data_IF_360714041280
#
_entry.id   IF_360714041280
#
_cell.length_a   1.000
_cell.length_b   1.000
_cell.length_c   1.000
_cell.angle_alpha   90.00
_cell.angle_beta   90.00
_cell.angle_gamma   90.00
#
_symmetry.space_group_name_H-M   'P 1'
#
loop_
_entity.id
_entity.type
_entity.pdbx_description
1 polymer ?
#
# COMPACT_ATOMS: atom_id res chain seq x y z
N UNK A 1 -38.44 -41.81 38.06
CA UNK A 1 -37.58 -41.94 36.80
C UNK A 1 -37.73 -42.99 35.87
N UNK A 2 -37.94 -42.19 34.93
CA UNK A 2 -38.22 -42.82 33.40
C UNK A 2 -36.97 -43.23 32.78
N UNK A 3 -36.73 -43.98 32.27
CA UNK A 3 -35.61 -44.75 31.70
C UNK A 3 -35.73 -43.79 30.12
N UNK A 4 -35.11 -42.87 29.93
CA UNK A 4 -34.82 -42.75 28.05
C UNK A 4 -34.33 -44.01 27.54
N UNK A 5 -34.91 -44.28 26.65
CA UNK A 5 -34.46 -45.15 26.15
C UNK A 5 -33.35 -44.50 24.87
N UNK A 6 -31.86 -45.33 24.69
CA UNK A 6 -31.29 -44.79 24.16
C UNK A 6 -30.88 -44.86 22.47
N UNK A 7 -30.62 -44.44 21.83
CA UNK A 7 -30.63 -44.00 20.18
C UNK A 7 -29.98 -45.17 20.00
N UNK A 8 -30.32 -46.41 18.74
CA UNK A 8 -29.16 -47.41 18.29
C UNK A 8 -28.12 -46.70 17.90
N UNK A 9 -27.07 -47.30 17.54
CA UNK A 9 -25.87 -46.64 17.53
C UNK A 9 -25.77 -46.11 15.93
N UNK A 10 -24.87 -45.19 15.41
CA UNK A 10 -25.23 -45.17 13.79
C UNK A 10 -25.30 -45.82 13.32
N UNK A 11 -25.79 -46.75 12.17
CA UNK A 11 -25.28 -47.20 10.93
C UNK A 11 -23.76 -46.96 10.46
N UNK A 12 -22.78 -48.00 10.36
CA UNK A 12 -21.58 -48.13 9.56
C UNK A 12 -21.86 -47.00 8.52
N UNK A 13 -21.62 -46.02 7.90
CA UNK A 13 -21.61 -45.58 6.17
C UNK A 13 -20.49 -45.82 5.80
N UNK A 14 -20.59 -47.56 5.39
CA UNK A 14 -19.33 -47.52 3.63
C UNK A 14 -19.54 -46.89 2.89
N UNK A 15 -18.82 -45.86 2.75
CA UNK A 15 -18.31 -44.92 1.70
C UNK A 15 -18.01 -46.25 0.93
N UNK A 16 -18.88 -46.66 -0.27
CA UNK A 16 -18.58 -47.66 -1.46
C UNK A 16 -18.00 -46.73 -2.32
N UNK A 17 -16.76 -46.43 -2.87
CA UNK A 17 -16.17 -45.40 -3.34
C UNK A 17 -16.04 -46.28 -5.02
N UNK A 18 -17.57 -45.88 -5.37
CA UNK A 18 -18.03 -47.01 -6.35
C UNK A 18 -17.19 -46.25 -7.64
N UNK A 19 -15.88 -47.70 -7.64
CA UNK A 19 -14.74 -47.67 -8.93
C UNK A 19 -15.72 -48.44 -10.10
N UNK A 20 -15.99 -46.92 -10.96
CA UNK A 20 -16.47 -47.26 -12.10
C UNK A 20 -15.11 -47.70 -13.00
N UNK A 21 -14.67 -48.84 -13.65
CA UNK A 21 -13.80 -49.17 -14.22
C UNK A 21 -14.34 -48.64 -15.54
N UNK A 22 -14.06 -47.05 -16.13
CA UNK A 22 -14.74 -46.91 -17.32
C UNK A 22 -14.69 -48.17 -18.48
N UNK A 23 -15.36 -47.92 -19.28
CA UNK A 23 -15.32 -48.98 -20.00
C UNK A 23 -14.49 -48.38 -21.39
N UNK A 24 -14.35 -47.35 -21.28
CA UNK A 24 -13.40 -46.18 -22.52
C UNK A 24 -11.98 -45.79 -22.25
N UNK A 25 -11.77 -46.08 -23.34
CA UNK A 25 -10.53 -44.87 -23.17
C UNK A 25 -10.56 -43.61 -22.13
N UNK A 26 -8.81 -43.22 -21.50
CA UNK A 26 -9.13 -42.12 -20.47
C UNK A 26 -8.20 -41.99 -20.13
N UNK A 27 -7.47 -40.85 -19.86
CA UNK A 27 -6.09 -40.63 -19.39
C UNK A 27 -5.84 -38.88 -18.14
N UNK A 28 -5.43 -39.13 -16.99
CA UNK A 28 -5.53 -38.56 -16.11
C UNK A 28 -3.95 -38.06 -15.32
N UNK A 29 -3.89 -36.81 -15.61
CA UNK A 29 -2.46 -36.31 -15.09
C UNK A 29 -2.87 -35.51 -13.53
N UNK A 30 -1.74 -35.65 -12.90
CA UNK A 30 -1.61 -34.38 -11.93
C UNK A 30 -0.46 -34.18 -11.56
N UNK A 31 -0.02 -32.65 -11.20
CA UNK A 31 0.89 -32.33 -10.84
C UNK A 31 1.15 -31.12 -9.45
N UNK A 32 2.30 -31.62 -8.68
CA UNK A 32 2.79 -30.61 -7.96
C UNK A 32 3.94 -30.31 -7.82
N UNK A 33 4.12 -29.13 -6.92
CA UNK A 33 5.42 -28.33 -7.05
C UNK A 33 6.19 -28.55 -5.68
N UNK A 34 7.30 -28.52 -5.37
CA UNK A 34 8.58 -28.58 -4.30
C UNK A 34 8.45 -26.97 -3.91
N UNK A 35 8.61 -26.89 -2.72
CA UNK A 35 8.83 -25.26 -2.07
C UNK A 35 10.19 -25.08 -3.03
N UNK A 36 10.33 -24.18 -3.50
CA UNK A 36 11.94 -23.48 -4.09
C UNK A 36 12.80 -23.40 -3.33
N UNK A 37 14.04 -23.72 -3.82
CA UNK A 37 15.47 -23.61 -2.83
C UNK A 37 16.23 -22.56 -3.66
N UNK A 38 16.45 -21.60 -3.01
CA UNK A 38 17.97 -20.48 -3.51
C UNK A 38 19.36 -21.69 -3.45
N UNK A 39 19.76 -21.32 -5.08
CA UNK A 39 20.79 -22.29 -5.17
C UNK A 39 22.11 -21.01 -5.19
N UNK A 40 22.01 -19.85 -5.38
CA UNK A 40 22.93 -18.50 -5.64
C UNK A 40 22.40 -17.49 -6.09
N UNK A 41 22.85 -17.03 -5.97
CA UNK A 41 22.34 -15.56 -6.18
C UNK A 41 20.70 -15.09 -5.95
N UNK A 42 20.31 -15.30 -7.53
CA UNK A 42 18.30 -15.42 -7.84
C UNK A 42 18.09 -16.48 -8.44
N UNK A 43 18.91 -17.74 -8.40
CA UNK A 43 18.93 -19.00 -9.08
C UNK A 43 18.12 -19.51 -8.42
N UNK A 44 17.14 -20.13 -8.42
CA UNK A 44 16.00 -20.70 -7.58
C UNK A 44 15.68 -21.97 -8.51
N UNK A 45 16.00 -23.10 -7.61
CA UNK A 45 15.63 -24.93 -7.47
C UNK A 45 14.45 -25.35 -7.12
N UNK A 46 13.54 -25.55 -8.22
CA UNK A 46 12.64 -26.69 -7.39
C UNK A 46 11.90 -27.39 -8.25
N UNK A 47 11.32 -28.55 -7.98
CA UNK A 47 10.82 -29.81 -8.64
C UNK A 47 9.47 -30.05 -8.73
N UNK A 48 8.80 -29.62 -10.23
CA UNK A 48 7.66 -30.20 -10.95
C UNK A 48 7.66 -31.89 -10.63
N UNK A 49 6.62 -32.43 -9.70
CA UNK A 49 6.11 -33.71 -10.00
C UNK A 49 4.63 -34.06 -10.72
N UNK A 50 5.08 -34.64 -11.36
CA UNK A 50 3.78 -35.01 -12.33
C UNK A 50 3.20 -37.05 -12.20
N UNK A 51 1.76 -37.03 -12.25
CA UNK A 51 1.49 -38.20 -11.91
C UNK A 51 0.61 -38.77 -13.52
N UNK A 52 1.02 -39.50 -13.94
CA UNK A 52 0.00 -39.79 -15.40
C UNK A 52 -0.14 -41.13 -15.41
N UNK A 53 -1.41 -41.25 -15.29
CA UNK A 53 -2.59 -42.65 -14.87
C UNK A 53 -3.52 -43.17 -16.25
N UNK A 54 -3.64 -44.59 -17.07
CA UNK A 54 -4.97 -44.79 -17.67
C UNK A 54 -5.73 -45.00 -16.23
N UNK A 55 -6.62 -43.96 -16.57
CA UNK A 55 -8.13 -44.07 -15.91
C UNK A 55 -8.81 -45.26 -16.14
N UNK A 56 -8.97 -45.40 -17.82
CA UNK A 56 -9.48 -45.54 -18.61
C UNK A 56 -9.54 -47.60 -18.30
N UNK A 57 -11.15 -48.05 -18.93
CA UNK A 57 -10.58 -49.42 -19.07
C UNK A 57 -10.08 -50.40 -20.44
N UNK A 58 -9.55 -49.30 -21.38
CA UNK A 58 -8.92 -49.81 -22.28
C UNK A 58 -7.42 -49.58 -21.98
N UNK A 59 -6.55 -50.42 -22.84
CA UNK A 59 -5.08 -50.14 -23.38
C UNK A 59 -4.93 -48.56 -23.59
N UNK A 60 -3.79 -47.85 -23.72
CA UNK A 60 -3.53 -46.52 -24.16
C UNK A 60 -2.22 -47.22 -24.85
N UNK A 61 -2.25 -46.79 -26.41
CA UNK A 61 -0.87 -46.16 -27.01
C UNK A 61 -0.14 -45.41 -27.50
N UNK A 62 0.60 -45.08 -27.32
CA UNK A 62 1.44 -43.64 -27.52
C UNK A 62 1.11 -42.54 -26.80
N UNK A 63 1.54 -43.16 -25.27
CA UNK A 63 1.01 -42.20 -24.42
C UNK A 63 2.32 -41.10 -24.09
N UNK A 64 2.01 -40.18 -24.04
CA UNK A 64 3.18 -39.05 -24.16
C UNK A 64 2.43 -37.75 -22.85
N UNK A 65 3.29 -37.49 -22.62
CA UNK A 65 3.37 -36.63 -21.44
C UNK A 65 3.76 -34.93 -22.28
N UNK A 66 3.45 -33.41 -22.21
CA UNK A 66 3.99 -32.73 -23.16
C UNK A 66 3.61 -31.49 -21.80
N UNK A 67 4.63 -30.97 -21.49
CA UNK A 67 5.66 -30.14 -20.50
C UNK A 67 6.51 -28.60 -21.46
N UNK A 68 5.39 -27.48 -21.23
CA UNK A 68 6.10 -26.21 -22.21
C UNK A 68 6.37 -25.39 -20.61
N UNK A 69 7.59 -24.91 -20.30
CA UNK A 69 8.45 -24.70 -19.25
C UNK A 69 8.38 -23.15 -19.80
N UNK A 70 8.58 -22.72 -21.08
CA UNK A 70 8.63 -21.99 -21.54
C UNK A 70 7.28 -20.92 -21.34
N UNK A 71 6.62 -21.70 -22.26
CA UNK A 71 5.34 -20.71 -21.72
C UNK A 71 4.97 -20.76 -20.22
N UNK A 72 5.14 -21.48 -19.28
CA UNK A 72 4.61 -20.92 -17.81
C UNK A 72 5.58 -20.08 -17.24
N UNK A 73 7.18 -20.20 -17.25
CA UNK A 73 8.17 -19.41 -16.79
C UNK A 73 8.63 -18.24 -17.34
N UNK A 74 8.33 -17.78 -19.02
CA UNK A 74 9.31 -16.83 -19.55
C UNK A 74 8.18 -15.98 -20.18
N UNK A 75 7.06 -16.78 -20.40
CA UNK A 75 5.96 -15.85 -21.41
C UNK A 75 4.18 -15.84 -20.78
N UNK A 76 5.04 -15.66 -19.67
CA UNK A 76 3.38 -15.71 -18.44
C UNK A 76 3.28 -14.10 -18.51
N UNK A 77 2.26 -13.45 -18.28
CA UNK A 77 2.07 -12.10 -18.13
C UNK A 77 2.33 -11.75 -16.55
N UNK A 78 2.93 -12.45 -15.78
CA UNK A 78 1.90 -12.40 -14.28
C UNK A 78 3.66 -12.11 -12.94
N UNK A 79 4.96 -11.83 -14.45
CA UNK A 79 6.16 -11.46 -13.30
C UNK A 79 6.96 -12.87 -14.28
N UNK A 80 7.45 -12.92 -15.24
CA UNK A 80 8.30 -14.18 -15.95
C UNK A 80 9.43 -14.36 -15.86
N UNK A 81 10.29 -15.15 -14.96
CA UNK A 81 11.68 -15.12 -15.12
C UNK A 81 12.58 -14.66 -15.95
N UNK A 82 13.71 -14.62 -15.73
CA UNK A 82 14.51 -14.06 -17.00
C UNK A 82 15.48 -15.55 -17.99
N UNK A 83 15.41 -16.48 -17.02
CA UNK A 83 15.65 -17.43 -18.09
C UNK A 83 15.33 -19.22 -17.12
N UNK A 84 15.23 -20.01 -17.33
CA UNK A 84 15.08 -21.43 -16.65
C UNK A 84 15.74 -22.50 -17.71
N UNK A 85 16.86 -23.49 -16.94
CA UNK A 85 16.78 -24.41 -17.10
C UNK A 85 16.41 -26.19 -16.71
N UNK A 86 16.34 -27.10 -17.12
CA UNK A 86 15.72 -28.44 -16.62
C UNK A 86 16.93 -29.31 -16.32
N UNK A 87 17.41 -29.16 -15.08
CA UNK A 87 18.87 -29.71 -14.77
C UNK A 87 18.70 -31.44 -14.71
N UNK A 88 17.50 -31.77 -14.39
CA UNK A 88 17.28 -33.20 -13.98
C UNK A 88 15.70 -33.89 -14.87
N UNK A 89 15.57 -34.73 -15.10
CA UNK A 89 14.24 -35.30 -15.68
C UNK A 89 14.63 -36.71 -15.31
N UNK A 90 13.18 -37.29 -14.29
CA UNK A 90 13.36 -38.55 -14.19
C UNK A 90 11.99 -39.13 -13.90
N UNK A 91 11.72 -40.35 -14.73
CA UNK A 91 10.62 -41.08 -15.31
C UNK A 91 10.57 -42.11 -14.71
N UNK A 92 9.44 -42.67 -13.74
CA UNK A 92 9.81 -43.72 -12.56
C UNK A 92 8.34 -44.56 -12.95
N UNK A 93 8.05 -46.03 -13.82
CA UNK A 93 6.91 -46.23 -13.85
C UNK A 93 6.13 -46.75 -12.43
N UNK A 94 5.08 -47.09 -12.53
CA UNK A 94 4.36 -47.58 -11.22
C UNK A 94 4.31 -49.16 -10.74
N UNK A 95 4.35 -48.95 -9.63
CA UNK A 95 4.66 -50.91 -9.01
C UNK A 95 3.77 -51.48 -9.72
N UNK A 96 4.26 -52.55 -10.75
CA UNK A 96 3.41 -53.69 -11.23
C UNK A 96 3.03 -52.92 -12.31
N UNK A 97 3.76 -51.82 -13.54
CA UNK A 97 3.23 -51.62 -14.71
C UNK A 97 3.19 -52.81 -15.68
N UNK A 98 1.73 -52.60 -16.11
CA UNK A 98 2.16 -54.26 -17.09
C UNK A 98 1.95 -53.79 -18.50
N UNK A 99 1.94 -52.43 -19.24
CA UNK A 99 2.05 -51.79 -20.76
C UNK A 99 3.38 -52.11 -20.70
N UNK A 100 3.84 -51.15 -21.71
CA UNK A 100 5.34 -50.59 -22.07
C UNK A 100 5.61 -49.50 -21.94
N UNK A 101 6.71 -49.80 -20.80
CA UNK A 101 7.46 -48.60 -19.98
C UNK A 101 7.51 -47.22 -20.17
N UNK A 102 6.56 -46.53 -20.03
CA UNK A 102 7.39 -45.15 -20.72
C UNK A 102 9.41 -44.95 -19.87
N UNK A 103 10.08 -44.58 -21.03
CA UNK A 103 11.22 -43.60 -20.72
C UNK A 103 11.78 -42.41 -21.24
N UNK A 104 12.39 -41.36 -20.31
CA UNK A 104 12.61 -40.11 -20.39
C UNK A 104 12.73 -40.06 -21.97
N UNK A 105 12.43 -38.81 -22.13
CA UNK A 105 13.53 -38.46 -23.62
C UNK A 105 14.22 -37.11 -23.23
N UNK A 106 15.12 -37.60 -23.46
CA UNK A 106 16.96 -36.80 -23.19
C UNK A 106 16.75 -35.48 -23.93
N UNK A 107 16.46 -35.33 -24.93
CA UNK A 107 16.01 -33.78 -25.73
C UNK A 107 15.11 -33.34 -25.18
N UNK A 108 14.32 -33.26 -24.03
CA UNK A 108 13.67 -32.86 -23.10
C UNK A 108 14.10 -31.31 -22.95
N UNK A 109 13.27 -30.25 -23.17
CA UNK A 109 14.17 -28.84 -22.42
C UNK A 109 13.28 -27.98 -22.14
N UNK A 110 12.09 -27.98 -22.33
CA UNK A 110 10.61 -27.40 -21.56
C UNK A 110 10.11 -26.47 -22.47
N UNK A 111 11.11 -25.86 -24.05
CA UNK A 111 11.09 -24.80 -24.31
C UNK A 111 10.26 -25.42 -26.04
N UNK A 112 9.54 -24.33 -26.29
CA UNK A 112 8.71 -24.25 -26.96
C UNK A 112 9.46 -23.51 -28.36
N UNK A 113 8.93 -24.47 -29.72
CA UNK A 113 9.76 -24.84 -30.73
C UNK A 113 10.82 -25.27 -30.44
N UNK A 114 10.91 -26.23 -29.43
CA UNK A 114 11.83 -27.06 -29.23
C UNK A 114 11.32 -28.61 -28.94
N UNK A 115 11.88 -29.23 -27.85
CA UNK A 115 11.21 -30.27 -27.43
C UNK A 115 10.39 -29.91 -26.24
N UNK A 116 9.34 -30.78 -26.41
CA UNK A 116 8.40 -30.24 -24.53
C UNK A 116 7.54 -32.05 -24.62
N UNK A 117 8.10 -32.89 -25.64
CA UNK A 117 7.76 -34.41 -24.96
C UNK A 117 9.01 -35.29 -23.69
N UNK A 118 8.05 -34.79 -22.84
CA UNK A 118 8.49 -36.18 -21.47
C UNK A 118 9.36 -37.69 -21.45
N UNK A 119 8.26 -38.11 -22.59
CA UNK A 119 8.68 -39.42 -23.01
C UNK A 119 8.93 -39.95 -24.17
N UNK A 120 10.31 -41.11 -24.65
CA UNK A 120 10.26 -41.21 -25.90
C UNK A 120 8.72 -41.91 -26.73
N UNK A 121 9.14 -42.27 -28.04
CA UNK A 121 8.04 -42.94 -28.57
C UNK A 121 7.77 -44.36 -28.46
N UNK A 122 6.84 -45.01 -28.34
CA UNK A 122 6.16 -46.49 -28.50
C UNK A 122 5.77 -47.14 -26.68
N UNK A 123 5.65 -46.06 -25.89
CA UNK A 123 4.88 -46.08 -24.65
C UNK A 123 3.51 -47.02 -24.85
N UNK A 124 3.02 -47.69 -24.09
CA UNK A 124 1.42 -48.01 -23.91
C UNK A 124 1.21 -48.29 -21.71
N UNK A 125 0.30 -47.91 -21.84
CA UNK A 125 -0.24 -48.40 -20.34
C UNK A 125 -1.47 -49.05 -20.57
N UNK A 126 -1.57 -50.21 -19.71
CA UNK A 126 -3.00 -51.16 -19.56
C UNK A 126 -3.49 -50.26 -18.51
N UNK A 127 -5.13 -50.65 -18.48
CA UNK A 127 -5.89 -50.12 -17.39
C UNK A 127 -5.05 -50.23 -16.02
N UNK A 128 -5.05 -48.99 -15.65
CA UNK A 128 -4.40 -48.27 -13.95
C UNK A 128 -3.25 -48.49 -13.97
N UNK A 129 -2.39 -48.69 -15.40
CA UNK A 129 -0.62 -48.27 -14.78
C UNK A 129 -0.88 -46.67 -15.03
N UNK A 130 0.54 -46.18 -14.05
CA UNK A 130 0.94 -45.09 -14.20
C UNK A 130 2.02 -44.94 -13.77
N UNK A 131 2.85 -43.72 -14.58
CA UNK A 131 3.84 -43.41 -14.30
C UNK A 131 4.37 -42.05 -13.50
N UNK A 132 5.57 -42.07 -12.48
CA UNK A 132 5.63 -40.66 -11.93
C UNK A 132 6.75 -39.95 -13.11
N UNK A 133 6.62 -38.54 -13.04
CA UNK A 133 7.67 -37.29 -13.78
C UNK A 133 8.08 -36.46 -12.67
N UNK A 134 9.48 -36.65 -12.48
CA UNK A 134 9.87 -35.56 -11.22
C UNK A 134 10.84 -34.73 -12.83
N UNK A 135 10.78 -33.08 -12.34
CA UNK A 135 11.23 -32.48 -13.74
C UNK A 135 12.19 -31.54 -12.70
N UNK A 136 13.47 -31.38 -12.53
CA UNK A 136 13.99 -30.57 -12.00
C UNK A 136 14.03 -29.08 -12.65
N UNK A 137 13.69 -27.95 -11.94
CA UNK A 137 13.84 -26.70 -12.75
C UNK A 137 15.02 -25.93 -11.88
N UNK A 138 15.73 -25.38 -12.80
CA UNK A 138 16.56 -23.86 -12.02
C UNK A 138 16.05 -22.60 -13.02
N UNK A 139 15.43 -21.34 -11.82
CA UNK A 139 15.35 -20.01 -12.63
C UNK A 139 16.14 -19.27 -12.52
N UNK A 140 16.11 -18.08 -13.14
CA UNK A 140 16.65 -17.16 -12.83
C UNK A 140 16.16 -16.07 -12.58
N UNK A 141 15.79 -15.31 -11.66
CA UNK A 141 15.35 -13.97 -11.52
C UNK A 141 15.91 -12.73 -11.40
N UNK A 142 17.36 -12.42 -11.66
CA UNK A 142 18.29 -11.47 -11.77
C UNK A 142 17.48 -10.00 -12.26
N UNK A 143 16.51 -9.98 -12.87
CA UNK A 143 16.01 -8.64 -13.21
C UNK A 143 14.73 -8.31 -12.28
N UNK A 144 14.20 -9.35 -12.27
CA UNK A 144 12.36 -9.17 -11.49
C UNK A 144 12.05 -9.40 -10.41
N UNK A 145 13.16 -10.16 -9.97
CA UNK A 145 13.16 -11.16 -8.37
C UNK A 145 12.14 -11.36 -8.26
N UNK A 146 10.81 -11.28 -9.31
CA UNK A 146 9.57 -12.56 -8.14
C UNK A 146 9.25 -13.05 -9.64
N UNK A 147 9.00 -14.51 -9.12
CA UNK A 147 7.74 -15.51 -10.12
C UNK A 147 6.72 -15.43 -9.78
N UNK A 148 6.05 -15.18 -10.29
CA UNK A 148 4.39 -15.67 -10.14
C UNK A 148 3.92 -16.71 -11.56
N UNK A 149 3.89 -17.97 -11.75
CA UNK A 149 3.46 -18.82 -12.30
C UNK A 149 2.74 -19.94 -12.44
N UNK A 150 1.75 -19.69 -13.21
CA UNK A 150 0.66 -21.12 -13.05
C UNK A 150 1.31 -21.70 -13.99
N UNK A 151 1.47 -23.22 -14.15
CA UNK A 151 1.98 -24.50 -15.13
C UNK A 151 1.09 -25.57 -15.26
N UNK A 152 0.69 -26.05 -16.54
CA UNK A 152 -0.16 -26.84 -16.57
C UNK A 152 0.56 -27.71 -17.45
N UNK A 153 0.71 -28.97 -17.22
CA UNK A 153 1.07 -30.24 -18.22
C UNK A 153 -0.19 -30.49 -18.95
N UNK A 154 0.45 -31.67 -20.51
CA UNK A 154 -0.80 -32.28 -20.82
C UNK A 154 -0.66 -33.70 -21.10
N UNK A 155 -1.04 -34.69 -20.52
CA UNK A 155 -1.17 -35.46 -21.36
C UNK A 155 -2.55 -36.54 -22.40
N UNK A 156 -1.41 -37.12 -22.73
CA UNK A 156 -2.31 -37.59 -24.31
C UNK A 156 -1.93 -39.19 -24.31
N UNK A 157 -2.43 -39.74 -24.99
CA UNK A 157 -2.89 -41.62 -25.49
C UNK A 157 -3.99 -41.96 -26.35
N UNK A 158 -3.77 -42.67 -26.84
CA UNK A 158 -4.76 -43.49 -28.21
C UNK A 158 -5.06 -44.94 -28.11
N UNK A 159 -6.53 -45.14 -28.11
CA UNK A 159 -7.12 -46.21 -28.27
C UNK A 159 -6.67 -47.02 -29.16
N UNK A 160 -6.25 -47.97 -29.27
CA UNK A 160 -5.68 -48.89 -30.21
C UNK A 160 -7.00 -49.83 -31.10
N UNK A 161 -8.03 -49.62 -30.68
CA UNK A 161 -9.15 -50.04 -31.32
C UNK A 161 -10.16 -48.55 -31.90
N UNK A 162 -9.37 -47.45 -31.35
CA UNK A 162 -9.73 -46.18 -32.00
C UNK A 162 -8.68 -45.21 -32.31
N UNK A 163 -8.34 -45.63 -33.23
CA UNK A 163 -6.83 -44.63 -33.04
C UNK A 163 -6.88 -43.35 -33.96
N UNK A 164 -7.74 -42.93 -34.42
CA UNK A 164 -8.29 -41.38 -34.57
C UNK A 164 -8.54 -40.46 -34.02
N UNK A 165 -8.25 -40.70 -32.69
CA UNK A 165 -9.00 -39.63 -31.79
C UNK A 165 -8.37 -40.03 -30.08
N UNK A 166 -6.83 -39.54 -30.28
CA UNK A 166 -6.27 -39.22 -28.64
C UNK A 166 -7.48 -39.17 -27.70
N UNK A 167 -7.50 -39.34 -26.48
CA UNK A 167 -7.50 -38.59 -25.13
C UNK A 167 -6.56 -38.44 -24.62
N UNK A 168 -7.03 -36.76 -23.97
CA UNK A 168 -5.91 -35.77 -23.34
C UNK A 168 -6.38 -35.53 -22.15
N UNK A 169 -5.93 -35.15 -21.27
CA UNK A 169 -6.35 -34.15 -20.05
C UNK A 169 -5.38 -33.66 -19.47
N UNK A 170 -5.74 -31.77 -19.14
CA UNK A 170 -4.87 -31.52 -18.78
C UNK A 170 -4.52 -31.53 -17.06
N UNK A 171 -3.27 -31.31 -16.71
CA UNK A 171 -2.74 -31.50 -15.39
C UNK A 171 -4.04 -30.78 -14.37
N UNK A 172 -3.90 -31.10 -13.37
CA UNK A 172 -4.69 -30.89 -12.35
C UNK A 172 -3.39 -30.51 -10.96
N UNK A 173 -3.82 -29.35 -10.16
CA UNK A 173 -2.78 -29.12 -8.97
C UNK A 173 -3.03 -29.87 -7.86
N UNK A 174 -2.12 -30.84 -7.72
CA UNK A 174 -2.56 -31.52 -6.59
C UNK A 174 -1.82 -33.29 -7.31
N UNK A 175 -1.62 -34.29 -6.22
CA UNK A 175 -1.48 -35.50 -6.41
C UNK A 175 -2.40 -36.89 -6.89
N UNK A 176 -3.42 -36.30 -6.81
CA UNK A 176 -4.72 -36.63 -7.18
C UNK A 176 -5.26 -36.72 -8.36
N UNK A 177 -5.30 -37.58 -9.37
CA UNK A 177 -5.64 -37.51 -11.24
C UNK A 177 -7.25 -37.16 -11.23
N UNK A 178 -8.28 -37.30 -10.35
CA UNK A 178 -9.43 -37.25 -9.58
C UNK A 178 -9.83 -37.01 -8.53
N UNK A 179 -9.37 -35.38 -8.04
CA UNK A 179 -9.65 -35.10 -6.60
C UNK A 179 -11.13 -35.15 -6.48
N UNK A 180 -11.79 -34.76 -7.33
CA UNK A 180 -13.40 -34.49 -6.41
C UNK A 180 -13.98 -36.04 -6.54
N UNK A 181 -13.09 -37.52 -7.70
CA UNK A 181 -13.56 -38.67 -7.59
C UNK A 181 -15.14 -39.05 -8.26
N UNK A 182 -15.53 -38.61 -9.12
CA UNK A 182 -16.61 -38.20 -10.11
C UNK A 182 -16.38 -39.62 -11.32
N UNK A 183 -14.81 -39.76 -11.13
CA UNK A 183 -14.31 -40.90 -12.51
C UNK A 183 -14.24 -40.53 -13.92
N UNK A 184 -14.14 -39.06 -13.80
CA UNK A 184 -13.31 -38.10 -15.44
C UNK A 184 -12.80 -37.29 -14.90
N UNK A 185 -11.33 -37.69 -15.19
CA UNK A 185 -9.88 -36.52 -14.32
C UNK A 185 -10.35 -35.36 -15.18
N UNK A 186 -11.04 -35.52 -16.72
CA UNK A 186 -10.51 -34.43 -17.43
C UNK A 186 -11.10 -33.01 -17.54
N UNK A 187 -12.01 -33.14 -16.37
CA UNK A 187 -12.72 -31.98 -15.79
C UNK A 187 -11.77 -31.24 -14.49
N UNK A 188 -11.59 -31.33 -14.26
CA UNK A 188 -10.27 -31.18 -12.48
C UNK A 188 -9.38 -29.92 -13.21
N UNK A 189 -8.84 -29.56 -14.55
CA UNK A 189 -7.77 -28.94 -14.86
C UNK A 189 -7.60 -27.59 -14.61
N UNK A 190 -6.94 -27.14 -12.84
CA UNK A 190 -6.59 -26.10 -12.04
C UNK A 190 -5.10 -26.40 -12.24
N UNK A 191 -4.41 -25.10 -13.03
CA UNK A 191 -3.23 -25.07 -13.32
C UNK A 191 -2.35 -25.45 -11.64
N UNK A 192 -0.82 -25.94 -11.95
CA UNK A 192 -0.04 -25.55 -10.50
C UNK A 192 0.36 -24.33 -10.02
N UNK A 193 0.53 -23.68 -8.95
CA UNK A 193 1.19 -22.49 -8.79
C UNK A 193 2.13 -22.11 -8.55
N UNK A 194 3.34 -21.98 -8.87
CA UNK A 194 4.77 -21.41 -8.12
C UNK A 194 4.97 -20.08 -8.38
N UNK A 195 5.28 -20.28 -6.80
CA UNK A 195 5.60 -18.33 -6.12
C UNK A 195 7.03 -18.50 -5.89
N UNK A 196 7.63 -17.60 -6.22
CA UNK A 196 9.03 -17.43 -5.30
C UNK A 196 9.44 -15.76 -5.13
N UNK A 197 9.06 -15.10 -4.20
CA UNK A 197 8.53 -14.17 -3.19
C UNK A 197 10.13 -13.31 -3.81
N UNK A 198 10.37 -11.91 -3.73
CA UNK A 198 11.21 -10.95 -3.81
C UNK A 198 11.05 -10.33 -2.41
N UNK A 199 11.77 -9.46 -1.79
CA UNK A 199 11.63 -8.85 -1.00
C UNK A 199 10.93 -7.37 -1.33
N UNK A 200 10.34 -6.87 -0.79
CA UNK A 200 9.33 -5.65 -0.69
C UNK A 200 9.60 -5.08 0.37
N UNK A 201 9.16 -3.50 0.33
CA UNK A 201 9.29 -2.25 1.23
C UNK A 201 8.03 -1.76 0.67
N UNK A 202 6.92 -0.98 2.11
CA UNK A 202 6.12 -0.65 1.22
C UNK A 202 5.81 0.42 2.67
N UNK A 203 5.67 1.51 2.04
CA UNK A 203 5.65 3.25 3.02
C UNK A 203 4.29 4.20 2.61
N UNK A 204 3.65 4.08 3.10
CA UNK A 204 2.65 5.08 3.84
C UNK A 204 2.30 6.36 4.18
N UNK A 205 2.42 7.36 3.73
CA UNK A 205 2.39 8.78 4.32
C UNK A 205 1.00 9.58 4.53
N UNK A 206 0.93 10.04 6.06
CA UNK A 206 -0.40 10.87 6.01
C UNK A 206 0.30 11.76 6.61
N UNK A 207 -1.05 13.22 6.77
CA UNK A 207 -0.51 14.79 7.48
C UNK A 207 -1.73 15.23 8.18
N UNK A 208 -1.69 15.40 9.50
CA UNK A 208 -2.92 15.59 10.11
C UNK A 208 -3.28 16.96 9.77
N UNK A 209 -4.25 17.33 10.69
CA UNK A 209 -4.80 18.62 10.19
C UNK A 209 -3.64 19.85 10.76
N UNK A 210 -3.91 20.56 9.73
CA UNK A 210 -2.84 22.01 10.17
C UNK A 210 -4.00 23.10 11.27
N UNK A 211 -3.13 23.28 12.20
CA UNK A 211 -3.62 24.48 13.74
C UNK A 211 -2.94 25.68 13.18
N UNK A 212 -3.72 26.65 13.18
CA UNK A 212 -3.07 27.92 13.40
C UNK A 212 -2.05 28.03 14.75
N UNK A 213 -0.88 28.76 14.51
CA UNK A 213 -0.38 29.10 15.75
C UNK A 213 -1.40 30.52 16.17
N UNK A 214 -1.52 30.90 17.38
CA UNK A 214 -2.68 31.89 17.26
C UNK A 214 -2.02 33.12 17.33
N UNK A 215 -2.33 34.20 16.26
CA UNK A 215 -1.98 35.60 16.16
C UNK A 215 -1.19 35.27 15.27
N UNK A 216 -0.63 34.11 14.57
CA UNK A 216 0.56 34.22 13.34
C UNK A 216 0.00 33.66 12.24
N UNK A 217 0.95 33.91 11.50
CA UNK A 217 0.92 33.30 10.18
C UNK A 217 1.68 32.03 10.29
N UNK A 218 1.40 31.13 11.16
CA UNK A 218 2.27 29.84 11.25
C UNK A 218 1.61 28.93 11.68
N UNK A 219 1.72 27.92 11.21
CA UNK A 219 0.92 26.65 11.09
C UNK A 219 1.42 25.04 11.72
N UNK A 220 0.75 24.30 12.06
CA UNK A 220 1.46 23.33 12.87
C UNK A 220 0.93 22.17 12.52
N UNK A 221 1.50 20.83 11.84
CA UNK A 221 0.97 19.62 11.44
C UNK A 221 2.10 18.42 11.81
N UNK A 222 1.81 17.68 11.52
CA UNK A 222 2.46 16.27 11.55
C UNK A 222 2.29 15.47 10.79
N UNK A 223 3.33 15.06 9.55
CA UNK A 223 3.61 13.92 8.67
C UNK A 223 3.54 12.25 9.93
N UNK A 224 2.47 11.77 9.51
CA UNK A 224 3.42 9.95 9.71
C UNK A 224 3.55 9.27 8.88
N UNK A 225 4.54 8.61 9.08
CA UNK A 225 5.46 7.28 8.05
C UNK A 225 4.80 6.82 8.43
N UNK A 226 4.58 5.37 8.07
CA UNK A 226 4.61 4.04 7.83
C UNK A 226 5.38 3.15 7.86
N UNK A 227 6.50 2.33 7.19
CA UNK A 227 7.51 1.79 6.77
C UNK A 227 7.09 0.33 7.29
N UNK A 228 7.31 -0.63 6.40
CA UNK A 228 6.97 -2.10 6.73
C UNK A 228 7.34 -2.96 5.63
N UNK A 229 8.54 -3.63 6.16
CA UNK A 229 8.84 -4.86 5.36
C UNK A 229 7.71 -5.83 4.65
N UNK A 230 7.21 -5.59 3.52
CA UNK A 230 5.91 -6.23 2.82
C UNK A 230 6.07 -7.66 2.42
N UNK A 231 7.34 -8.31 2.47
CA UNK A 231 8.04 -9.76 1.97
C UNK A 231 6.71 -10.39 2.38
N UNK A 232 6.38 -11.15 1.03
CA UNK A 232 5.70 -12.79 2.05
C UNK A 232 6.20 -13.79 3.09
N UNK A 233 6.08 -13.76 3.98
CA UNK A 233 6.56 -15.20 4.60
C UNK A 233 7.27 -16.32 4.46
N UNK A 234 8.38 -16.85 3.88
CA UNK A 234 9.18 -17.30 3.02
C UNK A 234 9.78 -18.39 3.80
N UNK A 235 9.59 -19.67 4.40
CA UNK A 235 10.92 -19.87 5.27
C UNK A 235 12.17 -20.70 4.48
N UNK A 236 12.05 -20.49 3.28
CA UNK A 236 13.22 -21.46 2.59
C UNK A 236 14.26 -19.95 2.31
N UNK A 237 14.07 -18.95 2.43
CA UNK A 237 14.53 -17.82 1.90
C UNK A 237 14.65 -16.34 3.22
N UNK A 238 15.49 -15.64 3.44
CA UNK A 238 15.52 -14.52 4.18
C UNK A 238 15.23 -13.56 3.54
N UNK A 239 14.33 -12.88 3.59
CA UNK A 239 13.70 -11.58 3.00
C UNK A 239 13.37 -10.66 3.60
N UNK A 240 14.42 -10.59 4.57
CA UNK A 240 14.89 -9.16 5.93
C UNK A 240 15.67 -8.51 4.81
N UNK A 241 15.14 -6.93 5.59
CA UNK A 241 16.21 -5.92 4.90
C UNK A 241 16.66 -5.30 5.72
N UNK A 242 18.20 -5.03 5.21
CA UNK A 242 19.26 -3.95 6.19
C UNK A 242 19.39 -2.94 5.90
N UNK A 243 20.27 -1.92 6.78
CA UNK A 243 20.53 -0.87 6.29
C UNK A 243 18.94 0.11 5.52
N UNK A 244 17.89 -0.10 6.14
CA UNK A 244 16.40 0.47 5.96
C UNK A 244 17.08 2.00 6.19
N UNK A 245 16.74 2.79 5.47
CA UNK A 245 16.55 4.28 5.72
C UNK A 245 15.42 4.60 5.12
N UNK A 246 14.97 6.32 5.53
CA UNK A 246 13.36 6.85 5.02
C UNK A 246 14.57 8.28 4.64
N UNK A 247 13.93 8.64 3.62
CA UNK A 247 14.60 9.79 3.14
C UNK A 247 13.01 10.83 2.54
N UNK A 248 13.23 12.00 3.29
CA UNK A 248 12.33 13.13 3.27
C UNK A 248 13.28 14.06 3.01
N UNK A 249 12.39 14.98 1.76
CA UNK A 249 12.96 16.25 1.63
C UNK A 249 11.95 17.39 1.95
N UNK A 250 11.76 17.77 2.87
CA UNK A 250 10.90 18.95 3.20
C UNK A 250 11.07 19.91 2.09
N UNK A 251 12.31 20.32 2.01
CA UNK A 251 12.53 21.56 1.30
C UNK A 251 12.63 21.56 0.28
N UNK A 252 12.36 20.86 -0.43
CA UNK A 252 12.00 20.32 -1.86
C UNK A 252 10.45 20.38 -2.07
N UNK A 253 9.50 19.46 -1.33
CA UNK A 253 8.44 19.55 -1.03
C UNK A 253 7.69 20.53 -0.57
N UNK A 254 8.10 21.53 0.59
CA UNK A 254 7.10 22.28 1.12
C UNK A 254 7.51 24.08 0.18
N UNK A 255 9.05 24.00 -0.15
CA UNK A 255 9.40 25.30 -0.96
C UNK A 255 9.99 25.42 -2.42
N UNK A 256 9.89 24.66 -2.86
CA UNK A 256 10.59 24.40 -4.14
C UNK A 256 9.79 23.84 -5.50
N UNK A 257 9.14 22.78 -4.72
CA UNK A 257 8.46 21.98 -6.15
C UNK A 257 7.27 22.28 -5.97
N UNK A 258 6.01 23.09 -5.25
CA UNK A 258 5.05 23.81 -5.27
C UNK A 258 4.29 24.40 -6.44
N UNK A 259 3.18 24.20 -6.39
CA UNK A 259 2.58 25.60 -7.04
C UNK A 259 2.23 26.50 -6.47
N UNK A 260 2.22 26.30 -5.17
CA UNK A 260 1.65 27.46 -3.77
C UNK A 260 2.57 27.25 -3.00
N UNK A 261 3.95 27.11 -2.66
CA UNK A 261 4.99 26.90 -1.50
C UNK A 261 4.62 27.80 -0.48
N UNK A 262 4.55 27.07 0.86
CA UNK A 262 5.19 28.05 1.87
C UNK A 262 6.82 28.93 1.82
N UNK A 263 6.47 30.28 2.94
CA UNK A 263 7.54 30.99 2.60
C UNK A 263 8.83 30.57 4.10
N UNK A 264 8.58 29.21 4.75
CA UNK A 264 8.96 28.92 5.15
C UNK A 264 8.97 27.25 6.37
N UNK A 265 9.92 26.75 6.86
CA UNK A 265 9.27 25.70 7.61
C UNK A 265 10.36 25.47 8.48
N UNK A 266 10.26 24.90 9.50
CA UNK A 266 10.70 23.91 10.84
C UNK A 266 10.53 22.76 11.27
N UNK A 267 11.39 21.74 11.38
CA UNK A 267 11.14 20.79 12.36
C UNK A 267 11.13 20.25 13.80
N UNK A 268 10.20 19.57 13.93
CA UNK A 268 10.36 19.16 15.59
C UNK A 268 11.27 18.23 15.78
N UNK A 269 11.44 17.60 16.68
CA UNK A 269 11.82 16.12 17.05
C UNK A 269 11.15 15.16 16.69
N UNK A 270 11.91 14.63 15.32
CA UNK A 270 11.46 13.23 14.75
C UNK A 270 11.64 12.30 15.93
N UNK A 271 10.13 11.23 15.67
CA UNK A 271 9.99 10.15 16.93
C UNK A 271 9.96 8.66 15.87
N UNK A 272 10.58 7.67 15.87
CA UNK A 272 10.30 6.62 15.34
C UNK A 272 9.82 5.55 16.75
N UNK A 273 9.43 4.81 15.96
CA UNK A 273 8.54 3.36 17.20
C UNK A 273 7.76 2.64 16.33
N UNK A 274 7.79 1.18 17.11
CA UNK A 274 7.58 -0.25 16.29
C UNK A 274 6.16 -0.15 15.77
N UNK A 275 5.48 -0.73 15.07
CA UNK A 275 4.21 -0.78 14.85
C UNK A 275 3.99 -2.76 15.85
N UNK A 276 3.51 -2.66 16.70
CA UNK A 276 3.47 -3.74 17.62
C UNK A 276 4.62 -4.70 17.84
N UNK A 277 4.83 -5.99 17.76
CA UNK A 277 6.23 -6.65 17.87
C UNK A 277 7.25 -6.01 16.64
N UNK A 278 8.45 -6.41 16.86
CA UNK A 278 9.67 -6.02 16.04
C UNK A 278 10.48 -6.88 16.01
N UNK A 279 11.14 -7.68 15.72
CA UNK A 279 12.29 -8.65 15.12
C UNK A 279 13.54 -8.66 15.20
N UNK A 280 13.72 -7.28 14.32
CA UNK A 280 14.49 -6.73 13.67
C UNK A 280 15.52 -6.09 14.38
N UNK A 281 16.38 -5.52 13.71
CA UNK A 281 16.76 -3.46 14.67
C UNK A 281 16.30 -2.88 14.43
N UNK A 282 15.53 -2.12 15.51
CA UNK A 282 15.18 -1.39 15.44
C UNK A 282 15.66 0.46 15.28
N UNK A 283 15.62 0.84 14.24
CA UNK A 283 16.45 2.30 14.18
C UNK A 283 15.91 3.33 14.67
N UNK A 284 16.77 3.99 14.91
CA UNK A 284 16.55 5.52 16.00
C UNK A 284 16.20 6.39 14.92
N UNK A 285 15.57 7.26 15.25
CA UNK A 285 15.51 8.97 14.56
C UNK A 285 16.77 9.40 14.25
N UNK A 286 17.18 9.95 13.61
CA UNK A 286 18.62 11.04 12.86
C UNK A 286 18.13 12.27 13.78
N UNK A 287 19.20 12.00 14.56
CA UNK A 287 18.94 13.62 15.54
C UNK A 287 19.14 15.17 14.65
N UNK A 288 20.10 14.99 13.48
CA UNK A 288 20.44 16.41 12.70
C UNK A 288 19.09 16.47 11.56
N UNK A 289 18.55 15.13 11.31
CA UNK A 289 17.23 15.68 10.43
C UNK A 289 16.34 17.01 10.64
N UNK A 290 17.09 17.83 9.54
CA UNK A 290 16.20 19.03 9.37
C UNK A 290 15.03 18.76 8.23
N UNK A 291 15.42 18.06 7.03
CA UNK A 291 14.62 18.21 5.96
C UNK A 291 15.10 19.32 4.95
N UNK A 292 16.24 19.58 5.27
CA UNK A 292 16.97 20.08 4.01
C UNK A 292 18.03 20.04 3.87
N UNK A 293 19.36 20.28 4.57
CA UNK A 293 20.33 19.78 4.28
C UNK A 293 20.81 17.83 4.75
N UNK A 294 19.95 17.95 5.59
CA UNK A 294 19.73 16.35 6.37
C UNK A 294 18.24 15.75 6.02
N UNK A 295 18.32 15.24 5.03
CA UNK A 295 17.10 14.36 4.65
C UNK A 295 16.80 12.72 5.14
N UNK A 296 18.03 12.49 5.66
CA UNK A 296 17.93 10.97 6.43
C UNK A 296 17.25 11.01 7.68
N UNK A 297 15.95 10.33 7.55
CA UNK A 297 14.95 10.31 9.10
C UNK A 297 15.75 9.41 9.93
N UNK A 298 16.80 7.85 9.77
CA UNK A 298 17.10 7.25 10.48
C UNK A 298 18.11 7.48 10.94
N UNK A 299 18.80 7.75 11.72
CA UNK A 299 20.60 8.28 12.69
C UNK A 299 21.23 6.44 11.50
N UNK A 300 22.60 6.93 10.70
CA UNK A 300 23.02 6.10 9.60
C UNK A 300 24.31 5.61 10.67
N UNK A 301 24.39 6.18 11.93
CA UNK A 301 25.35 5.11 13.57
C UNK A 301 24.66 4.36 13.78
N UNK A 302 23.67 3.81 13.68
CA UNK A 302 23.30 2.59 14.07
C UNK A 302 22.12 1.74 13.06
N UNK A 303 22.55 0.18 13.36
CA UNK A 303 21.81 -0.55 12.45
C UNK A 303 20.25 -0.83 11.91
N UNK A 304 19.26 -0.51 10.98
CA UNK A 304 18.02 -0.71 10.99
C UNK A 304 17.83 -2.12 10.15
N UNK A 305 17.55 -2.93 10.45
CA UNK A 305 16.90 -4.27 10.20
C UNK A 305 15.53 -4.49 10.35
N UNK A 306 14.82 -4.56 9.22
CA UNK A 306 13.24 -5.56 9.03
C UNK A 306 13.15 -6.42 8.81
N UNK A 307 13.19 -7.44 9.78
CA UNK A 307 12.34 -8.71 9.24
C UNK A 307 11.25 -8.62 8.62
N UNK A 308 10.83 -10.04 7.98
CA UNK A 308 9.57 -10.16 7.49
C UNK A 308 8.13 -9.36 8.46
N UNK A 309 7.77 -8.64 7.90
CA UNK A 309 6.46 -8.26 8.76
C UNK A 309 6.41 -7.63 9.47
N UNK A 310 8.02 -6.41 10.18
CA UNK A 310 8.64 -5.47 11.01
C UNK A 310 8.27 -4.14 10.29
N UNK A 311 7.55 -3.29 10.83
CA UNK A 311 7.00 -2.59 10.63
C UNK A 311 7.39 -0.56 12.00
N UNK A 312 7.68 0.15 11.21
CA UNK A 312 7.71 1.61 12.45
C UNK A 312 6.89 2.35 11.97
N UNK A 313 6.43 3.07 13.08
CA UNK A 313 6.14 4.86 12.46
C UNK A 313 7.19 5.80 13.06
N UNK A 314 6.87 6.69 12.01
CA UNK A 314 7.63 8.02 11.90
C UNK A 314 6.94 8.89 11.88
N UNK A 315 6.69 9.77 13.20
CA UNK A 315 6.49 11.05 13.14
C UNK A 315 7.13 12.52 13.17
N UNK A 316 7.15 13.35 12.15
CA UNK A 316 7.68 14.43 11.79
C UNK A 316 6.51 15.61 12.48
N UNK A 317 6.88 16.24 13.04
CA UNK A 317 6.38 17.37 13.69
C UNK A 317 6.59 18.74 12.61
N UNK A 318 6.06 19.16 11.96
CA UNK A 318 6.48 20.63 11.02
C UNK A 318 5.61 22.08 11.55
N UNK A 319 6.51 22.68 11.55
CA UNK A 319 5.48 23.94 11.56
C UNK A 319 6.03 24.94 9.84
N UNK A 320 5.14 25.35 9.44
CA UNK A 320 5.08 25.87 8.29
C UNK A 320 4.77 27.81 8.37
N UNK A 321 5.47 28.65 7.58
CA UNK A 321 4.92 30.13 7.60
C UNK A 321 4.70 30.42 6.24
N UNK A 322 3.04 30.99 6.09
CA UNK A 322 2.25 31.08 4.72
C UNK A 322 2.13 32.69 4.81
N UNK A 323 2.89 33.53 5.92
CA UNK A 323 2.83 34.91 5.64
C UNK A 323 1.31 35.35 5.21
N UNK A 324 1.48 36.21 4.39
CA UNK A 324 0.37 37.30 3.30
C UNK A 324 -0.33 35.85 2.37
N UNK A 325 0.25 34.76 1.46
CA UNK A 325 -0.27 34.27 0.87
C UNK A 325 -1.89 32.97 1.24
N UNK A 326 -1.74 33.28 2.52
CA UNK A 326 -2.94 32.58 3.23
C UNK A 326 -2.99 31.07 2.54
N UNK A 327 -2.04 30.58 1.99
CA UNK A 327 -2.77 29.44 1.20
C UNK A 327 -1.24 28.54 0.99
N UNK A 328 -1.33 27.36 0.76
CA UNK A 328 -0.35 26.29 0.48
C UNK A 328 -1.16 24.99 -0.48
N UNK A 329 -0.10 24.72 -1.58
CA UNK A 329 -0.61 23.51 -2.26
C UNK A 329 0.91 23.62 -2.92
N UNK A 330 0.70 22.10 -2.18
CA UNK A 330 2.22 21.01 -2.60
C UNK A 330 1.97 19.86 -2.51
N UNK A 331 2.96 18.85 -2.78
CA UNK A 331 2.78 17.63 -2.52
C UNK A 331 4.22 16.91 -1.89
N UNK A 332 4.11 15.97 -1.44
CA UNK A 332 5.06 15.32 -0.69
C UNK A 332 4.96 14.11 -0.25
N UNK A 333 6.44 13.68 -1.12
CA UNK A 333 6.90 11.84 -1.07
C UNK A 333 7.61 11.75 0.01
N UNK A 334 7.67 10.59 0.47
CA UNK A 334 8.83 10.20 1.53
C UNK A 334 9.59 8.76 0.54
N UNK A 335 10.56 8.62 0.62
CA UNK A 335 11.48 7.16 -0.04
C UNK A 335 11.87 6.34 1.14
N UNK A 336 11.55 5.40 0.76
CA UNK A 336 12.08 4.24 1.52
C UNK A 336 13.17 3.01 1.16
N UNK A 337 14.16 2.88 1.45
CA UNK A 337 15.10 2.18 1.05
C UNK A 337 16.02 0.89 1.82
N UNK A 338 16.22 0.16 1.61
CA UNK A 338 16.86 -0.93 2.21
C UNK A 338 17.95 -2.31 1.28
N UNK A 339 18.71 -2.68 1.81
CA UNK A 339 19.86 -3.78 0.90
C UNK A 339 18.80 -4.77 1.58
N UNK A 340 18.52 -6.04 0.39
CA UNK A 340 18.03 -7.16 0.92
C UNK A 340 19.07 -8.16 1.31
N UNK A 341 18.53 -8.97 2.04
CA UNK A 341 19.51 -10.49 3.10
C UNK A 341 20.75 -10.67 2.00
N UNK A 342 22.05 -11.20 2.20
CA UNK A 342 23.17 -11.85 1.68
C UNK A 342 22.53 -13.11 1.11
N UNK A 343 21.57 -13.79 1.66
CA UNK A 343 20.88 -14.69 0.69
C UNK A 343 20.50 -14.02 -0.71
N UNK A 344 20.42 -12.93 -1.02
CA UNK A 344 19.64 -12.65 -2.10
C UNK A 344 20.89 -11.85 -2.60
N UNK A 345 22.20 -12.16 -3.63
CA UNK A 345 23.34 -11.23 -3.73
C UNK A 345 23.50 -10.95 -4.92
N UNK A 346 23.22 -9.20 -5.12
CA UNK A 346 23.57 -8.49 -6.17
C UNK A 346 22.54 -8.13 -6.76
N UNK A 347 21.29 -8.14 -5.98
CA UNK A 347 19.78 -6.72 -5.92
C UNK A 347 20.04 -5.40 -5.86
N UNK A 348 19.62 -4.52 -6.70
CA UNK A 348 19.78 -3.41 -6.03
C UNK A 348 18.73 -3.05 -5.15
N UNK A 349 19.44 -1.99 -4.44
CA UNK A 349 19.01 -1.53 -3.11
C UNK A 349 17.40 -1.44 -3.33
N UNK A 350 16.44 -2.50 -2.57
CA UNK A 350 15.03 -2.31 -2.64
C UNK A 350 14.08 -1.04 -2.26
N UNK A 351 13.85 -0.33 -3.20
CA UNK A 351 12.68 1.15 -2.76
C UNK A 351 11.68 1.36 -2.83
N UNK A 352 10.92 2.01 -1.96
CA UNK A 352 9.37 2.51 -2.12
C UNK A 352 8.93 4.11 -2.23
N UNK A 353 8.13 4.64 -2.51
CA UNK A 353 8.14 5.95 -2.38
C UNK A 353 6.33 6.01 -1.82
N UNK A 354 6.12 6.74 -1.11
CA UNK A 354 4.85 6.51 -0.07
C UNK A 354 3.98 6.82 -0.50
N UNK A 355 3.08 5.99 -0.56
CA UNK A 355 1.73 6.00 -0.59
C UNK A 355 0.47 7.36 -0.01
N UNK A 356 -0.23 8.50 -0.50
CA UNK A 356 -0.85 8.84 0.79
C UNK A 356 -2.24 7.97 0.76
N UNK A 357 -1.77 8.45 2.52
CA UNK A 357 -2.63 7.84 3.22
C UNK A 357 -2.16 6.82 4.57
N UNK A 358 -3.19 5.91 5.14
CA UNK A 358 -2.79 4.91 6.09
C UNK A 358 -2.21 3.68 4.94
N UNK A 359 -2.36 2.87 4.07
CA UNK A 359 -2.60 1.98 3.65
C UNK A 359 -1.46 1.89 3.04
N UNK A 360 -0.11 1.53 2.64
CA UNK A 360 0.79 1.18 1.38
C UNK A 360 0.66 0.29 0.16
N UNK A 361 -0.56 -0.31 0.16
CA UNK A 361 -1.25 -1.12 -1.27
C UNK A 361 -2.33 -1.50 -0.89
N UNK A 362 -3.11 0.10 -1.23
CA UNK A 362 -4.83 0.51 -1.21
C UNK A 362 -5.47 -0.69 -2.60
N UNK A 363 -4.65 -1.40 -3.48
CA UNK A 363 -5.41 -2.42 -4.61
C UNK A 363 -5.52 -3.66 -3.92
N UNK A 364 -4.41 -3.73 -2.80
CA UNK A 364 -4.68 -5.04 -2.33
C UNK A 364 -4.05 -6.36 -3.23
N UNK A 365 -2.93 -5.98 -4.24
CA UNK A 365 -2.01 -6.99 -5.05
C UNK A 365 -1.11 -7.46 -4.34
N UNK A 366 -0.37 -6.86 -3.66
CA UNK A 366 0.90 -7.58 -2.74
C UNK A 366 1.78 -6.90 -3.30
N UNK A 367 2.32 -5.33 -4.10
CA UNK A 367 2.90 -4.93 -4.91
C UNK A 367 2.91 -3.34 -4.63
N UNK A 368 3.16 -2.79 -3.25
CA UNK A 368 3.26 -1.66 -2.52
C UNK A 368 4.25 -0.91 -3.33
N UNK A 369 4.85 -1.35 -4.47
CA UNK A 369 6.05 -0.35 -5.11
C UNK A 369 4.85 0.40 -6.54
N UNK A 370 4.00 -0.12 -6.84
CA UNK A 370 2.94 0.01 -8.13
C UNK A 370 2.11 1.43 -7.54
N UNK A 371 1.77 1.54 -5.96
CA UNK A 371 1.01 2.84 -5.33
C UNK A 371 2.17 3.81 -4.89
N UNK A 372 2.33 5.12 -5.98
CA UNK A 372 3.14 5.88 -5.39
C UNK A 372 2.52 7.32 -5.27
N UNK A 373 1.19 7.88 -5.02
CA UNK A 373 0.56 8.73 -5.02
C UNK A 373 1.10 9.52 -3.81
N UNK A 374 1.72 10.83 -4.05
CA UNK A 374 2.33 11.89 -3.16
C UNK A 374 1.23 12.39 -2.34
N UNK A 375 1.51 12.34 -0.97
CA UNK A 375 0.46 13.22 0.12
C UNK A 375 0.40 15.16 0.10
N UNK A 376 -0.94 14.84 -0.50
CA UNK A 376 -1.07 16.36 -1.13
C UNK A 376 -1.01 17.51 0.46
N UNK A 377 -0.42 18.43 0.47
CA UNK A 377 -0.62 19.20 1.70
C UNK A 377 -1.40 20.53 0.96
N UNK A 378 -2.66 20.87 0.55
CA UNK A 378 -3.28 21.79 0.48
C UNK A 378 -4.32 22.60 1.43
N UNK A 379 -3.77 23.77 1.38
CA UNK A 379 -5.09 24.56 2.85
C UNK A 379 -5.05 26.25 2.60
N UNK A 380 -5.42 26.39 3.03
CA UNK A 380 -6.33 27.87 2.52
C UNK A 380 -7.06 28.29 3.88
N UNK A 381 -6.26 29.74 4.20
CA UNK A 381 -6.77 29.80 5.66
C UNK A 381 -7.23 31.67 5.20
N UNK A 382 -8.50 31.99 4.82
CA UNK A 382 -9.12 33.05 4.47
C UNK A 382 -8.93 34.42 5.55
N UNK A 383 -8.34 34.42 6.28
CA UNK A 383 -8.61 35.57 7.46
C UNK A 383 -6.84 35.71 7.94
N UNK A 384 -5.66 35.74 7.32
CA UNK A 384 -4.31 35.79 7.77
C UNK A 384 -4.69 36.99 7.38
N UNK A 385 -5.35 37.91 7.18
CA UNK A 385 -4.61 39.68 7.06
C UNK A 385 -5.00 40.00 8.72
N UNK A 386 -3.72 40.69 8.89
CA UNK A 386 -4.34 41.92 9.85
C UNK A 386 -4.87 42.73 9.56
N UNK A 387 -6.00 42.99 10.37
CA UNK A 387 -7.16 43.71 10.39
C UNK A 387 -7.39 44.85 11.42
N UNK A 388 -7.00 46.10 11.93
CA UNK A 388 -6.86 46.95 12.70
C UNK A 388 -8.42 47.53 12.30
N UNK A 389 -9.53 47.41 13.64
CA UNK A 389 -10.71 48.13 13.20
C UNK A 389 -10.09 49.90 14.50
N UNK A 390 -10.54 50.75 14.03
CA UNK A 390 -10.62 52.12 15.29
C UNK A 390 -12.13 52.70 15.20
N UNK A 391 -12.54 52.31 16.47
CA UNK A 391 -14.06 53.00 16.71
C UNK A 391 -13.80 54.55 17.59
N UNK A 392 -14.39 56.20 17.22
CA UNK A 392 -14.24 57.20 18.07
C UNK A 392 -15.64 57.06 18.71
N UNK A 393 -16.05 57.65 19.88
CA UNK A 393 -17.24 57.63 20.42
C UNK A 393 -17.08 58.60 21.05
N UNK A 394 -18.14 59.89 21.35
CA UNK A 394 -18.53 60.97 22.17
C UNK A 394 -18.77 60.26 23.70
N UNK A 395 -18.04 60.16 24.56
CA UNK A 395 -18.51 59.60 26.02
C UNK A 395 -18.66 60.25 27.34
N UNK A 396 -18.35 61.68 27.19
CA UNK A 396 -19.17 62.95 27.69
C UNK A 396 -19.17 64.45 27.12
N UNK A 397 -20.31 65.22 27.12
CA UNK A 397 -20.81 66.32 27.64
C UNK A 397 -20.67 67.15 28.72
N UNK A 398 -19.46 67.96 28.53
CA UNK A 398 -19.68 69.27 30.24
C UNK A 398 -19.60 70.45 30.08
N UNK A 399 -20.61 70.92 30.53
CA UNK A 399 -21.30 72.47 30.15
C UNK A 399 -20.76 73.00 32.19
N UNK A 400 -19.63 73.91 32.01
CA UNK A 400 -19.30 74.98 32.91
C UNK A 400 -19.00 74.12 34.17
N UNK A 401 -18.30 72.49 34.01
CA UNK A 401 -17.73 71.86 34.99
C UNK A 401 -18.90 70.90 35.37
N UNK A 402 -19.75 70.73 34.52
CA UNK A 402 -21.41 69.67 35.23
C UNK A 402 -21.49 68.82 33.91
N UNK A 403 -21.66 67.40 33.91
CA UNK A 403 -22.15 66.72 32.85
C UNK A 403 -23.56 66.96 32.76
N UNK A 404 -23.59 67.36 31.32
CA UNK A 404 -24.73 67.29 30.22
C UNK A 404 -25.00 65.90 30.21
N UNK A 405 -26.01 65.39 30.70
CA UNK A 405 -26.86 64.09 30.27
C UNK A 405 -27.41 63.97 29.07
N UNK A 406 -26.76 62.69 28.51
CA UNK A 406 -27.28 62.51 26.50
C UNK A 406 -27.55 60.88 27.04
N UNK A 407 -28.82 60.57 26.72
CA UNK A 407 -28.99 59.61 26.36
C UNK A 407 -28.15 58.64 25.56
N UNK A 408 -28.13 57.21 25.95
CA UNK A 408 -27.42 56.58 25.46
C UNK A 408 -25.81 56.61 25.24
N UNK A 409 -25.25 57.57 26.05
CA UNK A 409 -24.04 57.38 26.75
C UNK A 409 -23.43 56.74 27.86
N UNK A 410 -24.48 56.54 29.13
CA UNK A 410 -24.07 55.86 30.30
C UNK A 410 -23.62 54.38 30.06
N UNK A 411 -24.03 53.75 29.13
CA UNK A 411 -23.41 51.94 29.14
C UNK A 411 -23.41 51.56 27.73
N UNK A 412 -22.53 51.18 27.80
CA UNK A 412 -21.64 50.28 26.41
C UNK A 412 -22.46 49.36 26.29
N UNK A 413 -23.92 49.45 25.30
CA UNK A 413 -25.08 48.72 25.14
C UNK A 413 -25.09 48.88 23.97
N UNK A 414 -24.48 47.69 23.20
CA UNK A 414 -24.24 47.41 21.51
C UNK A 414 -25.75 47.14 21.05
N UNK A 415 -26.78 47.66 21.28
CA UNK A 415 -28.07 47.40 21.01
C UNK A 415 -28.15 47.79 19.67
N UNK A 416 -28.56 46.97 18.93
CA UNK A 416 -28.51 46.89 17.35
C UNK A 416 -29.78 47.77 17.09
N UNK A 417 -30.15 49.06 16.51
CA UNK A 417 -31.44 49.88 16.67
C UNK A 417 -31.73 51.10 16.92
N UNK A 418 -30.20 52.23 17.09
CA UNK A 418 -30.37 53.19 17.15
C UNK A 418 -29.62 53.99 16.12
N UNK A 419 -29.91 55.35 15.38
CA UNK A 419 -29.12 55.90 14.68
C UNK A 419 -27.93 56.40 14.95
N UNK A 420 -27.31 56.18 16.28
CA UNK A 420 -26.04 56.54 16.81
C UNK A 420 -25.43 55.40 17.40
N UNK A 421 -25.61 54.22 17.15
CA UNK A 421 -25.22 52.74 17.06
C UNK A 421 -25.42 51.87 16.13
N UNK A 422 -24.73 51.99 15.04
CA UNK A 422 -24.91 51.02 14.04
C UNK A 422 -24.33 49.61 14.76
N UNK A 423 -25.18 48.36 14.43
CA UNK A 423 -24.53 47.41 14.70
C UNK A 423 -23.23 47.07 14.25
N UNK A 424 -22.16 46.60 15.09
CA UNK A 424 -21.00 46.20 14.72
C UNK A 424 -20.88 45.70 13.27
N UNK A 425 -21.76 44.65 13.25
CA UNK A 425 -21.54 44.00 11.97
C UNK A 425 -21.93 45.03 10.41
N UNK A 426 -22.75 45.87 10.67
CA UNK A 426 -23.24 46.52 9.15
C UNK A 426 -22.21 47.60 8.97
N UNK A 427 -21.36 47.99 10.16
CA UNK A 427 -19.94 49.33 9.83
C UNK A 427 -19.36 48.12 9.27
N UNK A 428 -19.10 46.85 9.50
CA UNK A 428 -18.08 45.80 9.13
C UNK A 428 -18.33 45.11 7.67
N UNK A 429 -19.94 45.20 7.26
CA UNK A 429 -20.04 44.75 6.30
C UNK A 429 -19.85 45.36 4.64
N UNK A 430 -19.69 46.48 4.69
CA UNK A 430 -19.22 47.83 4.16
C UNK A 430 -17.82 48.22 4.11
N UNK A 431 -17.07 46.65 2.99
CA UNK A 431 -15.90 47.50 2.81
C UNK A 431 -15.04 48.36 1.50
N UNK A 432 -16.36 49.02 0.94
CA UNK A 432 -16.43 50.31 0.49
C UNK A 432 -16.15 52.26 1.05
N UNK A 433 -16.99 51.72 1.63
CA UNK A 433 -16.16 52.98 3.31
C UNK A 433 -15.41 53.19 3.98
N UNK A 434 -14.11 52.92 3.63
CA UNK A 434 -12.67 53.02 4.78
C UNK A 434 -13.17 54.70 4.91
N UNK A 435 -13.53 55.01 6.07
CA UNK A 435 -13.53 57.16 6.24
C UNK A 435 -14.14 57.22 7.49
N UNK A 436 -15.20 56.11 7.98
CA UNK A 436 -16.01 56.79 8.98
C UNK A 436 -15.91 56.62 10.06
N UNK A 437 -15.80 56.77 11.14
CA UNK A 437 -15.36 56.18 12.74
C UNK A 437 -16.53 55.95 13.45
N UNK A 438 -16.87 54.63 13.51
CA UNK A 438 -17.92 54.15 13.95
C UNK A 438 -18.31 54.49 15.45
N UNK A 439 -19.55 54.51 15.85
CA UNK A 439 -19.76 55.40 17.55
C UNK A 439 -20.41 56.43 17.31
N UNK A 440 -21.22 56.87 18.87
CA UNK A 440 -21.92 58.14 18.66
C UNK A 440 -21.20 59.48 17.97
N UNK A 441 -21.47 59.52 17.31
CA UNK A 441 -20.29 60.96 15.78
C UNK A 441 -21.32 61.97 15.86
N UNK A 442 -22.80 62.04 16.86
CA UNK A 442 -23.90 62.94 16.37
C UNK A 442 -24.98 62.94 17.79
N UNK A 443 -24.41 64.07 18.46
CA UNK A 443 -24.88 64.22 19.47
C UNK A 443 -26.81 64.03 19.22
N UNK A 444 -27.53 63.68 20.00
CA UNK A 444 -29.24 62.90 20.23
C UNK A 444 -30.07 64.68 19.72
N UNK A 445 -31.30 64.86 18.79
CA UNK A 445 -31.36 65.71 18.66
C UNK A 445 -32.14 66.63 19.83
N UNK A 446 -31.76 68.16 19.75
CA UNK A 446 -32.50 68.49 21.22
C UNK A 446 -31.07 68.54 22.12
N UNK A 447 -29.74 68.14 21.73
CA UNK A 447 -28.43 68.58 22.76
C UNK A 447 -27.66 69.03 21.72
N UNK A 448 -27.49 70.54 21.87
CA UNK A 448 -26.64 71.22 21.58
C UNK A 448 -25.37 71.47 22.35
N UNK A 449 -24.20 72.18 21.04
CA UNK A 449 -22.99 72.07 21.71
C UNK A 449 -22.95 74.06 21.66
N UNK A 450 -22.93 74.10 22.73
CA UNK A 450 -22.94 75.45 23.52
C UNK A 450 -21.06 76.15 23.45
N UNK A 451 -21.53 77.35 23.58
CA UNK A 451 -19.48 77.76 23.92
C UNK A 451 -19.18 77.71 25.35
N UNK A 452 -17.76 77.03 25.38
CA UNK A 452 -17.39 76.21 26.28
C UNK A 452 -17.84 75.02 27.29
N UNK A 453 -18.54 74.71 26.02
CA UNK A 453 -18.93 72.97 26.61
C UNK A 453 -17.32 72.31 26.41
N UNK A 454 -16.83 71.30 27.09
CA UNK A 454 -16.08 70.04 26.83
C UNK A 454 -16.76 68.90 26.08
N UNK A 455 -15.82 67.96 25.58
CA UNK A 455 -16.12 67.09 24.66
C UNK A 455 -15.66 66.05 24.97
N UNK A 456 -15.71 65.15 25.50
CA UNK A 456 -14.83 63.70 25.63
C UNK A 456 -15.13 62.38 24.59
N UNK A 457 -14.13 61.97 23.82
CA UNK A 457 -13.73 61.08 23.39
C UNK A 457 -13.04 60.20 23.77
N UNK A 458 -13.49 59.08 23.75
CA UNK A 458 -13.12 57.84 23.96
C UNK A 458 -12.58 56.76 22.47
N UNK A 459 -11.61 56.65 22.52
CA UNK A 459 -11.12 55.80 21.21
C UNK A 459 -10.65 54.30 21.39
N UNK A 460 -11.19 53.55 20.92
CA UNK A 460 -11.09 51.67 20.96
C UNK A 460 -10.27 51.38 19.88
N UNK A 461 -9.03 50.45 20.00
CA UNK A 461 -8.97 49.18 19.08
C UNK A 461 -9.10 47.91 19.01
N UNK A 462 -9.75 47.30 18.07
CA UNK A 462 -9.75 46.25 17.82
C UNK A 462 -9.23 45.76 16.76
N UNK A 463 -8.64 44.15 16.81
CA UNK A 463 -7.62 43.32 16.11
C UNK A 463 -9.00 42.45 15.80
N UNK A 464 -9.70 42.86 14.77
CA UNK A 464 -10.35 41.27 14.08
C UNK A 464 -9.64 41.06 12.63
N UNK A 465 -8.64 40.75 12.85
CA UNK A 465 -7.95 39.80 11.85
C UNK A 465 -7.69 38.53 12.36
N UNK A 466 -7.44 37.38 11.52
CA UNK A 466 -6.47 36.31 12.48
C UNK A 466 -4.73 36.46 12.84
N UNK A 467 -4.17 37.92 12.22
CA UNK A 467 -3.29 38.13 12.72
C UNK A 467 -3.03 39.38 14.00
N UNK A 468 -2.01 39.39 14.78
CA UNK A 468 -1.84 39.94 15.86
C UNK A 468 -1.19 41.43 14.93
N UNK A 469 -1.42 42.46 15.27
CA UNK A 469 -1.47 43.63 15.47
C UNK A 469 -0.17 44.13 15.75
N UNK A 470 0.60 44.35 15.76
CA UNK A 470 2.02 44.88 16.39
C UNK A 470 2.41 46.20 15.65
N UNK A 471 2.68 47.39 16.50
CA UNK A 471 3.03 48.63 16.75
C UNK A 471 1.96 49.63 16.07
N UNK A 472 0.96 49.32 16.20
CA UNK A 472 -0.32 50.12 16.41
C UNK A 472 0.32 51.45 16.81
N UNK A 473 -0.07 52.60 16.40
CA UNK A 473 0.10 54.24 16.80
C UNK A 473 -1.20 54.55 16.24
N UNK A 474 -1.48 55.46 16.77
CA UNK A 474 -2.58 56.64 17.16
C UNK A 474 -1.58 58.07 16.33
N UNK A 475 -1.94 58.43 15.35
CA UNK A 475 -1.70 59.65 14.65
C UNK A 475 -2.65 61.14 14.85
#
# INVERSE_FOLDING_TARGET
MRQQAGEPPPTPQTITKTTRIPAEAEIGIAKTVSAPTLVSGLIFEFTYTLVVTNTGGTTLDDVQVTEDLQAALITNAANPADSFSVTNVVVTPGAGFAGTQPTENANYVGTTGNDISLFNAGNSFEPGDSATIAITVQVDLTSDGILNANNTAQASGTDPNNPGTPVTDDSQNGNDVDPDGDGDPTNNNTPTPIVIPFPSIGVSKDISPLTQIAGTSQFTFNYTIVVTNTSPNFPSIDLSLSNVQVVEDLQAALITNGPDPADSFSVGTVTVAPVGAFGGSLPTANPNYDGNADTDLFDNGQPSVFNVGDSVTITIPVTIDLASDGSIQVNNTATAAGDASADIPGTPRISDDSQNGTDDDPDGNGNPGDNNEPTPLSFNAPNLTPSLAVVKRITRLIRGGVDVPITGIGNFNDQAGTANDNDLNTAFANAGNAGQPTGVFQLPSGVEIEPGDEVEYTIYFWNNGGLNLTNVQLC
#
